data_IF_908169391465
#
_entry.id   IF_908169391465
#
_cell.length_a   1.000
_cell.length_b   1.000
_cell.length_c   1.000
_cell.angle_alpha   90.00
_cell.angle_beta   90.00
_cell.angle_gamma   90.00
#
_symmetry.space_group_name_H-M   'P 1'
#
loop_
_entity.id
_entity.type
_entity.pdbx_description
1 polymer ?
#
# COMPACT_ATOMS: atom_id res chain seq x y z
N UNK A 1 -3.32 15.61 14.51
CA UNK A 1 -2.39 16.32 14.37
C UNK A 1 -1.99 16.10 12.80
N UNK A 2 -2.11 16.95 11.69
CA UNK A 2 -1.54 16.67 10.34
C UNK A 2 -0.15 15.84 10.10
N UNK A 3 -0.41 15.36 9.10
CA UNK A 3 0.89 14.41 8.81
C UNK A 3 1.41 15.66 7.46
N UNK A 4 2.88 15.66 7.66
CA UNK A 4 3.65 16.45 6.46
C UNK A 4 3.68 16.06 5.43
N UNK A 5 3.16 16.89 4.44
CA UNK A 5 3.99 15.76 2.61
C UNK A 5 4.66 14.67 3.05
N UNK A 6 6.10 15.07 3.58
CA UNK A 6 7.31 13.80 3.74
C UNK A 6 6.55 12.63 4.10
N UNK A 7 5.65 12.73 5.57
CA UNK A 7 5.46 11.76 6.30
C UNK A 7 4.20 10.97 5.18
N UNK A 8 3.54 12.04 4.46
CA UNK A 8 2.06 10.82 3.91
C UNK A 8 3.05 10.09 2.70
N UNK A 9 3.78 10.75 2.43
CA UNK A 9 4.72 9.91 0.55
C UNK A 9 5.73 8.86 1.32
N UNK A 10 6.46 9.08 2.66
CA UNK A 10 6.82 8.14 3.10
C UNK A 10 6.22 6.87 3.23
N UNK A 11 4.68 7.18 4.30
CA UNK A 11 3.97 6.41 4.43
C UNK A 11 3.22 5.40 3.48
N UNK A 12 2.62 6.42 1.95
CA UNK A 12 2.68 5.39 0.78
C UNK A 12 3.44 4.74 0.26
N UNK A 13 4.97 5.11 0.21
CA UNK A 13 6.21 4.02 -0.35
C UNK A 13 6.15 2.85 0.63
N UNK A 14 5.82 3.13 1.91
CA UNK A 14 6.11 1.62 3.16
C UNK A 14 4.98 0.86 2.59
N UNK A 15 3.96 1.00 2.32
CA UNK A 15 2.56 0.71 1.66
C UNK A 15 3.16 -0.31 0.37
N UNK A 16 3.47 0.33 -0.34
CA UNK A 16 4.13 -0.10 -1.61
C UNK A 16 4.94 -1.19 -1.63
N UNK A 17 6.09 -0.64 -0.62
CA UNK A 17 6.84 -1.72 -0.82
C UNK A 17 6.36 -3.33 -0.05
N UNK A 18 5.71 -2.95 0.93
CA UNK A 18 5.04 -4.30 2.19
C UNK A 18 3.98 -4.69 1.07
N UNK A 19 3.29 -4.59 0.12
CA UNK A 19 2.35 -4.85 -0.45
C UNK A 19 3.10 -5.63 -1.68
N UNK A 20 4.13 -5.21 -2.16
CA UNK A 20 4.91 -5.76 -3.28
C UNK A 20 5.89 -7.16 -3.17
N UNK A 21 6.47 -6.36 -1.71
CA UNK A 21 6.89 -7.71 -0.95
C UNK A 21 6.03 -9.31 -0.60
N UNK A 22 5.01 -8.74 0.10
CA UNK A 22 4.04 -10.02 0.01
C UNK A 22 3.52 -10.56 -1.05
N UNK A 23 3.31 -10.03 -2.06
CA UNK A 23 3.33 -10.87 -3.26
C UNK A 23 4.00 -11.52 -3.94
N UNK A 24 5.33 -11.07 -3.90
CA UNK A 24 6.56 -11.36 -4.28
C UNK A 24 6.89 -12.61 -3.02
N UNK A 25 6.52 -12.86 -1.92
CA UNK A 25 7.16 -14.00 -0.94
C UNK A 25 8.20 -13.10 -0.50
N UNK A 26 9.04 -12.19 -0.16
CA UNK A 26 9.89 -11.66 0.38
C UNK A 26 10.03 -10.83 1.40
N UNK A 27 8.07 -10.77 1.90
CA UNK A 27 8.34 -9.73 3.19
C UNK A 27 8.06 -11.21 4.33
N UNK A 28 8.19 -10.28 5.36
CA UNK A 28 8.65 -11.37 6.67
C UNK A 28 7.41 -11.73 6.98
N UNK A 29 6.70 -12.71 6.58
CA UNK A 29 5.19 -13.12 7.59
C UNK A 29 5.59 -14.25 8.61
N UNK A 30 6.43 -14.30 9.04
CA UNK A 30 6.52 -15.82 9.91
C UNK A 30 5.98 -15.49 10.87
N UNK A 31 5.31 -16.46 11.44
CA UNK A 31 4.20 -16.88 12.42
C UNK A 31 2.91 -16.45 12.41
N UNK A 32 2.35 -15.68 11.02
CA UNK A 32 1.36 -14.68 10.70
C UNK A 32 0.50 -16.54 9.78
N UNK A 33 -0.94 -15.87 10.45
CA UNK A 33 -2.18 -16.51 9.53
C UNK A 33 -2.50 -15.77 8.00
N UNK A 34 -2.79 -16.90 7.39
CA UNK A 34 -3.17 -16.15 5.94
C UNK A 34 -4.28 -15.48 6.41
N UNK A 35 -5.09 -14.73 6.96
CA UNK A 35 -6.35 -13.92 6.95
C UNK A 35 -5.83 -12.72 8.04
N UNK A 36 -4.46 -12.99 8.73
CA UNK A 36 -3.88 -11.73 9.14
C UNK A 36 -3.00 -11.11 8.46
N UNK A 37 -2.16 -11.80 7.52
CA UNK A 37 -1.28 -11.33 6.55
C UNK A 37 -2.70 -10.74 5.51
N UNK A 38 -3.45 -11.01 4.84
CA UNK A 38 -4.93 -10.55 4.25
C UNK A 38 -5.20 -9.20 4.38
N UNK A 39 -5.78 -9.35 5.70
CA UNK A 39 -6.04 -7.45 6.33
C UNK A 39 -5.12 -7.12 6.53
N UNK A 40 -3.50 -7.20 6.57
CA UNK A 40 -2.43 -6.23 6.45
C UNK A 40 -2.24 -5.73 4.97
N UNK A 41 -2.26 -6.49 3.99
CA UNK A 41 -2.57 -5.99 2.96
C UNK A 41 -3.55 -5.12 2.70
N UNK A 42 -4.39 -5.53 3.27
CA UNK A 42 -6.02 -4.72 2.80
C UNK A 42 -5.78 -3.22 3.26
N UNK A 43 -5.22 -3.18 4.80
CA UNK A 43 -5.20 -2.07 5.42
C UNK A 43 -3.86 -0.67 4.35
N UNK A 44 -3.34 -1.29 4.29
CA UNK A 44 -2.40 -0.92 3.19
C UNK A 44 -2.80 -0.63 1.80
N UNK A 45 -3.51 -1.11 1.29
CA UNK A 45 -4.06 -1.11 -0.06
C UNK A 45 -5.18 0.23 0.48
N UNK A 46 -5.73 0.04 1.19
CA UNK A 46 -7.09 1.25 2.10
C UNK A 46 -6.04 2.71 2.17
N UNK A 47 -4.81 2.39 2.15
CA UNK A 47 -4.09 3.85 2.89
C UNK A 47 -3.51 4.20 1.56
N UNK A 48 -3.14 3.13 0.80
CA UNK A 48 -2.98 4.05 -0.84
C UNK A 48 -4.13 4.57 -1.58
N UNK A 49 -5.28 4.10 -1.38
CA UNK A 49 -6.38 4.64 -2.39
C UNK A 49 -6.92 6.08 -1.49
N UNK A 50 -6.68 6.44 -0.06
CA UNK A 50 -6.37 7.58 0.70
C UNK A 50 -6.05 8.52 -0.26
N UNK A 51 -4.77 8.50 0.00
CA UNK A 51 -3.39 9.09 -0.80
C UNK A 51 -3.53 9.51 -2.07
N UNK A 52 -4.07 8.26 -2.61
CA UNK A 52 -5.03 8.83 -4.14
C UNK A 52 -6.32 10.05 -3.90
N UNK A 53 -6.82 10.23 -3.28
CA UNK A 53 -7.50 10.75 -2.84
C UNK A 53 -7.72 12.25 -2.79
N UNK A 54 -6.37 12.16 -2.25
CA UNK A 54 -5.89 14.14 -1.76
C UNK A 54 -6.06 14.59 -3.48
N UNK A 55 -6.59 15.60 -3.50
CA UNK A 55 -6.95 16.86 -4.26
C UNK A 55 -5.00 17.92 -4.51
N UNK A 56 -4.35 17.56 -3.47
CA UNK A 56 -3.49 18.37 -3.38
C UNK A 56 -2.55 17.73 -3.85
N UNK A 57 -1.72 18.24 -5.08
CA UNK A 57 -0.39 17.06 -5.94
C UNK A 57 0.52 17.14 -4.88
N UNK A 58 0.88 18.06 -4.33
CA UNK A 58 2.07 17.76 -3.14
C UNK A 58 2.02 17.17 -2.24
N UNK A 59 0.86 16.30 -1.69
CA UNK A 59 0.47 15.49 -0.70
C UNK A 59 0.21 14.45 -1.19
N UNK A 60 -0.39 14.13 -2.59
CA UNK A 60 -0.44 13.13 -3.06
C UNK A 60 0.39 12.13 -3.91
N UNK A 61 1.41 13.22 -4.19
CA UNK A 61 3.04 12.89 -4.88
C UNK A 61 2.98 13.31 -6.31
N UNK A 62 3.91 12.73 -7.17
CA UNK A 62 4.10 13.03 -8.38
C UNK A 62 2.98 12.00 -9.04
N UNK A 63 3.19 12.29 -10.60
CA UNK A 63 2.32 11.29 -11.67
C UNK A 63 2.70 9.88 -11.53
N UNK A 64 4.28 9.59 -11.18
CA UNK A 64 4.91 8.73 -10.96
C UNK A 64 4.70 7.68 -10.36
N UNK A 65 4.62 8.52 -8.39
CA UNK A 65 4.32 7.83 -7.32
C UNK A 65 2.88 7.23 -7.53
N UNK A 66 1.96 8.05 -8.15
CA UNK A 66 0.51 7.54 -8.14
C UNK A 66 0.33 6.48 -9.08
N UNK A 67 1.25 6.00 -10.06
CA UNK A 67 1.34 5.55 -11.03
C UNK A 67 1.68 3.75 -9.77
N UNK A 68 2.68 4.17 -9.14
CA UNK A 68 2.89 2.93 -8.12
C UNK A 68 1.99 2.82 -7.34
N UNK A 69 1.52 3.82 -6.56
CA UNK A 69 0.49 3.62 -6.01
C UNK A 69 -0.64 2.76 -6.77
N UNK A 70 -1.20 3.27 -7.98
CA UNK A 70 -2.14 2.14 -8.60
C UNK A 70 -2.05 0.98 -8.83
N UNK A 71 -0.51 0.91 -8.84
CA UNK A 71 -0.09 -0.53 -9.57
C UNK A 71 0.04 -1.41 -7.94
N UNK A 72 0.49 -0.70 -7.20
CA UNK A 72 0.61 -1.70 -6.13
C UNK A 72 -1.46 -2.21 -5.44
N UNK A 73 -1.85 -1.09 -5.34
CA UNK A 73 -3.08 -1.45 -4.87
C UNK A 73 -4.08 -2.60 -5.79
N UNK A 74 -3.56 -2.36 -7.13
CA UNK A 74 -4.31 -3.67 -7.86
C UNK A 74 -3.27 -4.95 -7.62
N UNK A 75 -2.03 -5.12 -7.63
CA UNK A 75 -1.67 -5.85 -6.83
C UNK A 75 -2.16 -6.70 -5.42
N UNK A 76 -2.51 -5.84 -5.02
CA UNK A 76 -2.85 -5.89 -3.06
C UNK A 76 -3.91 -6.67 -3.06
N UNK A 77 -5.19 -5.96 -4.27
CA UNK A 77 -6.46 -6.72 -4.10
C UNK A 77 -6.43 -7.98 -5.12
N UNK A 78 -5.64 -8.12 -5.93
CA UNK A 78 -5.28 -9.77 -6.13
C UNK A 78 -4.35 -10.93 -5.58
N UNK A 79 -3.72 -10.52 -4.63
CA UNK A 79 -2.77 -11.16 -3.31
C UNK A 79 -4.26 -11.37 -2.50
N UNK A 80 -5.59 -11.12 -2.02
CA UNK A 80 -6.08 -10.62 -1.05
C UNK A 80 -6.97 -12.32 -2.14
N UNK A 81 -7.67 -11.63 -3.11
CA UNK A 81 -8.39 -12.51 -3.73
C UNK A 81 -7.92 -13.78 -4.45
N UNK A 82 -6.16 -14.09 -4.19
CA UNK A 82 -5.81 -15.23 -4.79
C UNK A 82 -5.85 -16.27 -3.62
N UNK A 83 -5.73 -15.70 -2.20
CA UNK A 83 -5.41 -15.93 -1.36
C UNK A 83 -6.70 -16.08 0.29
N UNK A 84 -7.66 -15.66 0.28
CA UNK A 84 -8.96 -15.90 0.34
C UNK A 84 -9.42 -17.72 0.45
#
# INVERSE_FOLDING_TARGET
MAQTVSEVLTSATDSVTLINGVNAGTWNVEGMEQSDINDMVQRNVDHLEIVLAYTDPDVAGSSDDKTSYTTAIATGKAYITDNT
#
